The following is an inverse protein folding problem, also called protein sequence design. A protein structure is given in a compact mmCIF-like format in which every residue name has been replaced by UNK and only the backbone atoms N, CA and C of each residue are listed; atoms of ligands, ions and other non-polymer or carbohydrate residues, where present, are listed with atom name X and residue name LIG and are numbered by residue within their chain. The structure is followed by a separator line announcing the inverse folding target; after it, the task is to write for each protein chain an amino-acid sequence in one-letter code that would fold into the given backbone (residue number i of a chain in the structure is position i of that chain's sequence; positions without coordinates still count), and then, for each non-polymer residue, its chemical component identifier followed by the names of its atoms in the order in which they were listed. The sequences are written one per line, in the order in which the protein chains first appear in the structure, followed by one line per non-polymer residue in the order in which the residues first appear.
data_IF_643691027919
#
_entry.id   IF_643691027919
#
_cell.length_a   1.000
_cell.length_b   1.000
_cell.length_c   1.000
_cell.angle_alpha   90.00
_cell.angle_beta   90.00
_cell.angle_gamma   90.00
#
_symmetry.space_group_name_H-M   'P 1'
#
loop_
_entity.id
_entity.type
_entity.pdbx_description
1 polymer ?
#
# COMPACT_ATOMS: atom_id res chain seq x y z
N UNK A 1 7.96 -20.59 4.40
CA UNK A 1 7.10 -20.15 4.47
C UNK A 1 6.41 -19.79 2.77
N UNK A 2 5.24 -20.44 2.55
CA UNK A 2 4.84 -20.42 1.09
C UNK A 2 3.69 -19.69 1.47
N UNK A 3 3.37 -18.51 0.51
CA UNK A 3 1.89 -17.91 0.34
C UNK A 3 0.74 -18.48 -0.72
N UNK A 4 -0.41 -18.51 0.19
CA UNK A 4 -1.52 -19.61 -0.69
C UNK A 4 -1.90 -18.16 -2.09
N UNK A 5 -1.83 -16.73 -1.95
CA UNK A 5 -2.55 -15.45 -2.29
C UNK A 5 -1.10 -15.28 -3.73
N UNK A 6 -1.54 -14.49 -4.77
CA UNK A 6 -0.90 -14.32 -5.61
C UNK A 6 -0.05 -12.86 -5.48
N UNK A 7 -0.44 -11.81 -4.93
CA UNK A 7 0.11 -10.75 -4.91
C UNK A 7 -0.61 -9.69 -3.42
N UNK A 8 0.10 -8.65 -3.50
CA UNK A 8 0.28 -8.20 -2.43
C UNK A 8 0.01 -6.35 -2.85
N UNK A 9 -1.11 -5.43 -2.36
CA UNK A 9 -0.68 -4.11 -2.58
C UNK A 9 -0.12 -3.87 -1.35
N UNK A 10 0.69 -2.33 -1.23
CA UNK A 10 1.64 -2.20 -0.17
C UNK A 10 1.24 -0.39 -0.67
N UNK A 11 0.42 0.38 0.33
CA UNK A 11 0.63 1.62 0.13
C UNK A 11 1.74 2.10 0.74
N UNK A 12 2.18 3.85 0.04
CA UNK A 12 3.48 4.00 0.65
C UNK A 12 4.91 3.23 0.54
N UNK A 13 4.61 2.47 -0.97
CA UNK A 13 5.52 1.26 -0.91
C UNK A 13 7.23 2.16 -1.14
N UNK A 14 7.09 3.05 -2.26
CA UNK A 14 8.32 3.80 -3.28
C UNK A 14 9.41 3.96 -2.22
N UNK A 15 9.20 4.27 -0.52
CA UNK A 15 10.34 4.71 0.22
C UNK A 15 10.23 3.48 1.64
N UNK A 16 11.55 3.55 2.33
CA UNK A 16 11.62 3.27 3.74
C UNK A 16 11.08 1.94 4.07
N UNK A 17 10.12 1.83 5.10
CA UNK A 17 9.66 0.28 5.58
C UNK A 17 8.90 -0.24 4.54
N UNK A 18 8.21 0.42 3.68
CA UNK A 18 7.14 0.08 2.48
C UNK A 18 7.87 -0.45 1.48
N UNK A 19 8.61 0.09 1.13
CA UNK A 19 10.24 -0.50 -0.02
C UNK A 19 10.70 -1.91 0.39
N UNK A 20 11.02 -2.01 1.71
CA UNK A 20 11.69 -3.22 2.26
C UNK A 20 10.52 -4.43 2.12
N UNK A 21 9.77 -3.90 2.91
CA UNK A 21 8.36 -5.38 2.72
C UNK A 21 8.07 -5.39 1.72
N UNK A 22 8.10 -4.48 0.51
CA UNK A 22 8.29 -5.23 -1.01
C UNK A 22 8.91 -5.76 -1.64
N UNK A 23 10.31 -5.91 -1.03
CA UNK A 23 11.49 -6.58 -1.58
C UNK A 23 10.77 -8.02 -0.74
N UNK A 24 11.12 -8.18 0.10
CA UNK A 24 10.89 -9.35 1.25
C UNK A 24 9.72 -10.22 0.65
N UNK A 25 8.68 -9.54 0.29
CA UNK A 25 7.53 -10.24 -0.02
C UNK A 25 7.39 -10.37 -1.40
N UNK A 26 8.15 -9.97 -2.35
CA UNK A 26 8.96 -10.12 -3.86
C UNK A 26 9.58 -11.35 -3.63
N UNK A 27 10.70 -11.35 -3.06
CA UNK A 27 11.31 -12.75 -2.75
C UNK A 27 10.56 -14.04 -2.38
N UNK A 28 9.36 -13.98 -1.63
CA UNK A 28 8.93 -14.42 -1.21
C UNK A 28 7.77 -15.08 -2.10
N UNK A 29 7.73 -14.89 -3.29
CA UNK A 29 7.42 -15.24 -4.73
C UNK A 29 5.95 -14.51 -4.48
N UNK A 30 5.46 -13.15 -4.18
CA UNK A 30 4.40 -12.73 -4.21
C UNK A 30 4.87 -11.61 -5.64
N UNK A 31 3.76 -11.69 -6.45
CA UNK A 31 3.73 -10.44 -7.09
C UNK A 31 3.34 -8.92 -6.15
N UNK A 32 4.18 -7.86 -6.27
CA UNK A 32 4.09 -6.97 -5.67
C UNK A 32 3.54 -5.74 -6.22
N UNK A 33 2.42 -5.50 -6.25
CA UNK A 33 2.16 -3.99 -6.66
C UNK A 33 2.52 -2.42 -5.03
N UNK A 34 3.37 -1.92 -6.23
CA UNK A 34 4.17 -0.50 -4.86
C UNK A 34 3.26 0.19 -5.34
N UNK A 35 2.47 0.74 -4.19
CA UNK A 35 1.93 2.26 -4.72
C UNK A 35 2.83 3.62 -4.10
N UNK A 36 2.29 4.51 -5.05
CA UNK A 36 3.18 5.63 -4.77
C UNK A 36 2.34 6.79 -5.14
N UNK A 37 2.62 8.30 -4.52
CA UNK A 37 1.75 8.90 -4.74
C UNK A 37 2.50 10.37 -5.92
N UNK A 38 3.53 10.60 -5.34
CA UNK A 38 4.24 11.65 -6.42
C UNK A 38 5.20 11.59 -7.06
N UNK A 39 5.98 10.60 -6.62
CA UNK A 39 7.67 9.99 -7.19
C UNK A 39 7.78 9.01 -8.04
N UNK A 40 7.62 9.35 -9.32
CA UNK A 40 7.46 7.57 -9.96
C UNK A 40 8.85 7.10 -10.48
N UNK A 41 9.72 7.97 -10.72
CA UNK A 41 11.10 7.32 -10.67
C UNK A 41 11.99 7.04 -9.55
N UNK A 42 10.98 6.97 -8.49
CA UNK A 42 11.52 5.93 -6.83
C UNK A 42 11.09 4.56 -6.90
N UNK A 43 9.78 4.88 -7.36
CA UNK A 43 8.53 3.84 -7.71
C UNK A 43 9.32 2.46 -8.81
N UNK A 44 9.50 3.07 -10.32
CA UNK A 44 10.10 2.88 -11.17
C UNK A 44 11.40 1.89 -11.03
N UNK A 45 12.47 2.86 -10.32
CA UNK A 45 13.93 2.16 -9.89
C UNK A 45 13.74 1.12 -8.75
N UNK A 46 12.54 0.66 -7.77
CA UNK A 46 12.32 0.10 -6.78
C UNK A 46 11.56 -1.32 -7.42
N UNK A 47 11.05 -0.96 -8.33
CA UNK A 47 10.19 -2.30 -9.14
C UNK A 47 11.48 -3.17 -10.35
N UNK A 48 12.36 -2.38 -11.00
CA UNK A 48 13.56 -2.42 -11.80
C UNK A 48 14.11 -3.23 -10.97
N UNK A 49 14.35 -2.50 -9.70
CA UNK A 49 15.50 -4.03 -8.23
C UNK A 49 14.84 -5.16 -8.22
N UNK A 50 13.67 -5.20 -8.04
CA UNK A 50 13.11 -6.41 -7.55
C UNK A 50 12.74 -7.82 -9.15
N UNK A 51 12.55 -6.64 -10.05
CA UNK A 51 12.50 -7.41 -11.14
C UNK A 51 14.18 -8.25 -11.42
N UNK A 52 14.99 -7.52 -11.60
CA UNK A 52 16.38 -8.00 -11.75
C UNK A 52 16.66 -8.94 -10.87
N UNK A 53 16.22 -8.93 -9.58
CA UNK A 53 16.49 -10.28 -8.76
C UNK A 53 15.43 -11.25 -8.83
N UNK A 54 14.65 -11.14 -10.12
CA UNK A 54 13.90 -12.39 -9.86
C UNK A 54 12.29 -12.22 -9.41
N UNK A 55 12.18 -11.06 -9.01
CA UNK A 55 10.85 -10.80 -8.24
C UNK A 55 9.77 -10.47 -9.49
N UNK A 56 8.53 -10.15 -9.32
CA UNK A 56 7.53 -9.84 -9.88
C UNK A 56 6.93 -8.44 -9.41
N UNK A 57 6.89 -7.20 -10.03
CA UNK A 57 6.50 -5.94 -9.31
C UNK A 57 5.45 -5.15 -10.42
N UNK A 58 5.09 -4.25 -9.75
CA UNK A 58 4.16 -2.94 -10.80
C UNK A 58 3.77 -2.22 -9.94
N UNK A 59 4.25 -0.69 -10.49
CA UNK A 59 3.56 0.48 -9.76
C UNK A 59 2.42 0.91 -9.91
N UNK A 60 1.65 1.32 -9.11
CA UNK A 60 0.20 2.08 -9.49
C UNK A 60 0.35 3.40 -8.09
N UNK A 61 -0.40 4.61 -8.87
CA UNK A 61 -0.24 6.25 -8.50
C UNK A 61 -1.58 6.11 -7.96
N UNK A 62 -1.69 6.10 -6.61
CA UNK A 62 -2.75 6.92 -6.11
C UNK A 62 -2.28 7.92 -4.87
N UNK A 63 -3.14 8.55 -4.41
CA UNK A 63 -3.19 8.82 -3.04
C UNK A 63 -3.97 8.11 -1.92
N UNK A 64 -3.63 7.38 -1.32
CA UNK A 64 -4.11 6.27 -0.25
C UNK A 64 -4.81 7.37 0.58
N UNK A 65 -5.08 8.48 0.99
CA UNK A 65 -5.96 9.75 2.01
C UNK A 65 -7.20 10.01 1.07
N UNK A 66 -7.05 9.62 -0.62
CA UNK A 66 -8.36 9.91 -2.04
C UNK A 66 -8.80 8.29 -1.63
N UNK A 67 -10.06 8.41 -1.45
CA UNK A 67 -11.17 7.43 -1.37
C UNK A 67 -11.55 7.00 -2.92
N UNK A 68 -11.79 7.58 -3.28
CA UNK A 68 -11.93 7.45 -5.32
C UNK A 68 -10.42 6.70 -6.01
N UNK A 69 -9.54 7.61 -5.64
CA UNK A 69 -8.47 7.45 -6.17
C UNK A 69 -7.67 5.76 -6.17
N UNK A 70 -7.94 5.63 -4.13
CA UNK A 70 -7.95 3.81 -3.82
C UNK A 70 -8.84 2.74 -4.22
N UNK A 71 -10.65 3.44 -4.34
CA UNK A 71 -11.16 1.99 -5.12
C UNK A 71 -10.45 1.89 -6.56
N UNK A 72 -9.88 3.02 -7.42
CA UNK A 72 -9.21 2.59 -8.87
C UNK A 72 -8.30 1.68 -8.78
N UNK A 73 -7.67 2.39 -7.84
CA UNK A 73 -6.34 1.45 -7.91
C UNK A 73 -6.53 -0.27 -7.11
N UNK A 74 -7.25 -0.59 -6.21
CA UNK A 74 -8.01 -1.75 -6.07
C UNK A 74 -8.29 -2.61 -7.48
N UNK A 75 -9.57 -1.77 -7.95
CA UNK A 75 -10.34 -2.14 -9.22
C UNK A 75 -9.31 -2.56 -10.06
N UNK A 76 -8.02 -1.68 -10.42
CA UNK A 76 -7.17 -1.96 -11.63
C UNK A 76 -5.85 -3.20 -11.18
N UNK A 77 -5.89 -3.41 -10.04
CA UNK A 77 -5.40 -4.35 -9.73
C UNK A 77 -6.16 -5.81 -9.61
N UNK A 78 -7.30 -5.78 -9.20
CA UNK A 78 -8.28 -7.02 -9.55
C UNK A 78 -8.54 -7.01 -11.42
N UNK A 79 -8.91 -6.66 -12.21
CA UNK A 79 -8.83 -6.36 -13.47
C UNK A 79 -7.85 -6.80 -13.90
N UNK A 80 -6.46 -6.50 -13.73
CA UNK A 80 -4.99 -6.68 -14.10
C UNK A 80 -4.93 -8.44 -13.80
N UNK A 81 -5.04 -8.79 -12.51
CA UNK A 81 -4.43 -10.22 -11.51
C UNK A 81 -5.48 -10.68 -11.18
N UNK A 82 -6.87 -10.72 -11.69
CA UNK A 82 -7.87 -11.57 -11.32
C UNK A 82 -8.52 -11.52 -10.03
N UNK A 83 -7.46 -11.02 -9.07
CA UNK A 83 -7.52 -10.97 -7.13
C UNK A 83 -6.59 -9.66 -6.55
N UNK A 84 -6.99 -9.22 -5.38
CA UNK A 84 -6.20 -8.95 -4.63
C UNK A 84 -6.10 -10.15 -3.79
N UNK A 85 -5.12 -10.24 -3.42
CA UNK A 85 -4.70 -11.66 -2.27
C UNK A 85 -4.57 -10.72 -0.57
N UNK A 86 -3.84 -9.87 -0.64
CA UNK A 86 -2.78 -9.16 0.57
C UNK A 86 -2.99 -7.74 0.42
N UNK A 87 -3.41 -6.80 1.48
CA UNK A 87 -3.19 -5.46 1.52
C UNK A 87 -2.16 -5.21 2.53
N UNK A 88 -1.11 -4.60 2.58
CA UNK A 88 -0.08 -3.82 3.80
C UNK A 88 -0.48 -2.28 3.52
N UNK A 89 -1.23 -2.21 4.85
CA UNK A 89 -1.65 -0.54 5.05
C UNK A 89 -0.38 -0.20 5.34
N UNK A 90 0.59 0.49 4.78
CA UNK A 90 1.89 1.48 5.14
C UNK A 90 1.86 2.73 4.99
N UNK A 91 0.83 3.05 4.25
CA UNK A 91 1.33 4.67 3.88
C UNK A 91 0.94 5.81 5.51
N UNK A 92 1.71 6.12 5.34
CA UNK A 92 1.75 7.51 6.84
C UNK A 92 2.38 8.65 6.75
N UNK A 93 2.49 9.56 7.38
CA UNK A 93 3.09 11.06 7.99
C UNK A 93 3.15 10.98 9.48
N UNK A 94 4.39 11.66 9.65
CA UNK A 94 4.54 12.09 10.77
C UNK A 94 4.27 14.46 10.42
N UNK A 95 4.14 14.90 11.42
CA UNK A 95 3.83 16.34 11.63
C UNK A 95 4.17 17.05 13.10
N UNK A 96 5.40 16.45 13.63
CA UNK A 96 5.13 16.50 14.75
C UNK A 96 5.68 18.51 15.41
N UNK A 97 4.98 18.83 15.93
CA UNK A 97 5.19 20.42 16.84
C UNK A 97 4.31 20.42 17.60
N UNK A 98 4.74 21.93 18.62
CA UNK A 98 4.03 21.80 20.08
C UNK A 98 2.69 22.28 19.99
N UNK A 99 2.18 21.65 20.60
CA UNK A 99 0.82 21.42 20.58
C UNK A 99 0.16 22.99 20.32
N UNK A 100 0.45 23.71 21.23
CA UNK A 100 0.13 25.13 20.95
C UNK A 100 0.35 25.92 19.52
N UNK A 101 1.34 25.69 18.46
CA UNK A 101 1.54 25.30 17.03
C UNK A 101 0.75 25.03 16.54
N UNK A 102 0.23 24.13 16.75
CA UNK A 102 -0.15 22.97 15.92
C UNK A 102 -1.74 23.81 15.19
N UNK A 103 -1.97 23.28 14.06
CA UNK A 103 -2.78 23.92 13.32
C UNK A 103 -3.98 22.46 13.61
N UNK A 104 -5.61 23.15 13.11
CA UNK A 104 -6.49 21.90 13.34
C UNK A 104 -6.20 21.19 12.01
N UNK A 105 -5.51 21.82 11.00
CA UNK A 105 -5.05 20.79 9.40
C UNK A 105 -3.57 20.01 9.77
N UNK A 106 -3.15 20.19 10.16
CA UNK A 106 -2.04 19.24 10.72
C UNK A 106 -2.28 18.33 11.76
N UNK A 107 -2.87 18.32 12.18
CA UNK A 107 -3.44 17.10 12.99
C UNK A 107 -4.38 16.34 12.06
N UNK A 108 -5.29 16.85 11.43
CA UNK A 108 -6.37 16.43 10.20
C UNK A 108 -6.16 15.35 9.47
N UNK A 109 -4.79 15.88 8.60
CA UNK A 109 -3.59 15.54 7.73
C UNK A 109 -2.98 14.20 8.10
N UNK A 110 -2.79 14.11 9.58
CA UNK A 110 -1.76 12.91 10.11
C UNK A 110 -2.89 12.06 10.21
N UNK A 111 -4.30 12.58 11.12
CA UNK A 111 -5.39 11.14 11.02
C UNK A 111 -5.50 10.55 9.46
N UNK A 112 -5.88 11.68 8.32
CA UNK A 112 -6.27 11.31 7.10
C UNK A 112 -5.37 10.21 6.43
N UNK A 113 -4.07 10.65 6.69
CA UNK A 113 -2.79 9.81 6.46
C UNK A 113 -2.24 8.38 6.78
N UNK A 114 -2.50 8.44 7.82
CA UNK A 114 -2.14 7.47 8.54
C UNK A 114 -3.14 6.21 9.17
N UNK A 115 -4.96 6.66 9.60
CA UNK A 115 -5.80 5.93 10.56
C UNK A 115 -7.03 6.13 8.90
N UNK A 116 -7.17 7.16 8.33
CA UNK A 116 -8.59 6.92 7.33
C UNK A 116 -8.09 6.29 6.12
N UNK A 117 -6.94 6.72 5.70
CA UNK A 117 -6.25 5.47 4.85
C UNK A 117 -6.41 4.42 4.51
N UNK A 118 -5.93 4.00 6.10
CA UNK A 118 -5.95 2.28 6.59
C UNK A 118 -7.80 1.70 6.88
N UNK A 119 -8.29 2.34 7.02
CA UNK A 119 -9.66 2.52 7.28
C UNK A 119 -10.52 2.19 5.68
N UNK A 120 -10.12 3.48 5.01
CA UNK A 120 -10.69 2.93 3.14
C UNK A 120 -9.84 1.70 2.89
N UNK A 121 -8.82 1.28 3.10
CA UNK A 121 -7.57 0.13 2.28
C UNK A 121 -8.26 -1.15 2.77
N UNK A 122 -8.57 -1.35 4.24
CA UNK A 122 -9.30 -2.34 4.57
C UNK A 122 -10.95 -2.78 4.20
N UNK A 123 -11.81 -1.40 3.82
CA UNK A 123 -12.71 -1.82 3.65
C UNK A 123 -12.73 -2.02 2.17
N UNK A 124 -12.34 -1.28 1.53
CA UNK A 124 -12.26 -1.78 -0.28
C UNK A 124 -11.37 -3.38 -0.37
N UNK A 125 -10.53 -3.49 0.39
CA UNK A 125 -9.52 -4.93 0.36
C UNK A 125 -10.80 -5.91 0.42
N UNK A 126 -11.03 -5.73 1.69
CA UNK A 126 -12.39 -6.81 2.01
C UNK A 126 -13.68 -6.97 1.76
N UNK A 127 -14.02 -6.09 0.56
CA UNK A 127 -15.28 -6.05 -0.64
C UNK A 127 -14.77 -6.86 -1.81
N UNK A 128 -13.41 -6.57 -1.97
CA UNK A 128 -12.80 -8.35 -3.11
C UNK A 128 -12.17 -9.44 -2.61
N UNK A 129 -11.96 -9.40 -1.27
CA UNK A 129 -11.28 -10.64 -0.55
C UNK A 129 -12.43 -11.43 -0.19
N UNK A 130 -13.39 -10.93 -0.10
CA UNK A 130 -14.39 -11.55 0.97
C UNK A 130 -15.33 -12.24 -0.60
N UNK A 131 -15.15 -11.94 -1.76
CA UNK A 131 -16.00 -12.09 -2.63
C UNK A 131 -15.57 -14.06 -3.38
N UNK A 132 -13.86 -13.97 -3.23
CA UNK A 132 -12.84 -14.86 -3.00
C UNK A 132 -12.97 -16.01 -1.73
N UNK A 133 -13.77 -15.44 -0.75
CA UNK A 133 -13.69 -16.44 0.52
C UNK A 133 -11.65 -16.02 0.99
N UNK A 134 -10.99 -15.28 0.57
CA UNK A 134 -9.74 -15.44 1.01
C UNK A 134 -9.31 -14.21 0.79
N UNK A 135 -7.86 -13.93 1.95
CA UNK A 135 -6.90 -12.42 2.03
C UNK A 135 -6.91 -12.28 3.44
N UNK A 136 -5.87 -11.46 3.15
CA UNK A 136 -5.26 -10.61 4.87
C UNK A 136 -4.78 -9.25 4.76
N UNK A 137 -5.30 -8.51 5.62
CA UNK A 137 -4.43 -7.81 5.49
C UNK A 137 -3.71 -7.14 6.94
N UNK A 138 -2.82 -6.41 6.69
CA UNK A 138 -1.69 -6.03 7.79
C UNK A 138 -1.45 -4.21 7.94
N UNK A 139 -2.05 -4.08 8.93
CA UNK A 139 -1.89 -2.39 9.18
C UNK A 139 -0.48 -2.30 10.24
N UNK A 140 0.81 -1.59 9.08
CA UNK A 140 1.65 -0.97 9.77
C UNK A 140 1.45 0.31 10.53
N UNK A 141 2.16 0.56 12.35
CA UNK A 141 1.22 1.21 12.94
C UNK A 141 2.27 1.58 13.95
N UNK A 142 2.68 2.80 14.45
CA UNK A 142 3.62 2.90 15.54
C UNK A 142 3.07 3.77 16.80
N UNK A 143 3.93 3.59 17.76
CA UNK A 143 3.25 4.25 19.03
C UNK A 143 4.26 5.75 19.10
#
# INVERSE_FOLDING_TARGET
MKFSGKNVLITGASRGIGAQIARTLAQMGLKVWINYRSKPEIADALQAEIEQNGGKAAVIKFDATDEDEFIKGINLIVDSDGELSYLVNNAGITNDKLALRMKTSDFTDVINANLTSAFIGCREALKVMSKKRFGAVVNVASI
#
